data_IF_857646553092
#
_entry.id   IF_857646553092
#
_cell.length_a   1.000
_cell.length_b   1.000
_cell.length_c   1.000
_cell.angle_alpha   90.00
_cell.angle_beta   90.00
_cell.angle_gamma   90.00
#
_symmetry.space_group_name_H-M   'P 1'
#
loop_
_entity.id
_entity.type
_entity.pdbx_description
1 polymer ?
#
# COMPACT_ATOMS: atom_id res chain seq x y z
N UNK A 1 -0.17 -11.59 -1.28
CA UNK A 1 0.20 -11.35 -2.67
C UNK A 1 -0.58 -10.25 -2.71
N UNK A 2 -0.41 -10.26 -4.01
CA UNK A 2 -0.53 -8.49 -5.19
C UNK A 2 -1.84 -8.59 -4.46
N UNK A 3 -2.76 -9.40 -5.43
CA UNK A 3 -4.51 -8.95 -5.16
C UNK A 3 -5.39 -9.70 -4.07
N UNK A 4 -4.51 -11.12 -3.49
CA UNK A 4 -5.18 -11.68 -2.88
C UNK A 4 -4.66 -12.53 -1.55
N UNK A 5 -4.96 -12.66 -0.71
CA UNK A 5 -4.03 -13.49 0.89
C UNK A 5 -4.75 -14.49 0.30
N UNK A 6 -3.68 -15.42 0.44
CA UNK A 6 -4.07 -17.06 0.77
C UNK A 6 -3.35 -17.99 1.72
N UNK A 7 -4.45 -18.54 2.30
CA UNK A 7 -4.18 -19.43 3.49
C UNK A 7 -4.54 -20.43 3.78
N UNK A 8 -3.65 -21.50 4.09
CA UNK A 8 -4.14 -22.66 4.41
C UNK A 8 -3.62 -23.31 6.06
N UNK A 9 -3.80 -24.24 6.40
CA UNK A 9 -4.00 -25.17 7.55
C UNK A 9 -2.84 -26.62 7.11
N UNK A 10 -1.96 -26.64 7.54
CA UNK A 10 -1.14 -28.27 6.93
C UNK A 10 -1.17 -29.51 7.52
N UNK A 11 -1.60 -30.46 7.47
CA UNK A 11 -0.87 -31.49 8.28
C UNK A 11 -1.14 -32.99 7.90
N UNK A 12 0.62 -33.73 7.75
CA UNK A 12 0.33 -35.12 7.21
C UNK A 12 0.84 -34.98 5.80
N UNK A 13 1.35 -33.70 5.56
CA UNK A 13 1.94 -33.56 4.13
C UNK A 13 0.52 -33.28 2.96
N UNK A 14 -0.62 -32.59 3.98
CA UNK A 14 -1.66 -32.23 2.65
C UNK A 14 -2.09 -31.07 3.35
N UNK A 15 -3.38 -30.16 2.80
CA UNK A 15 -3.75 -29.27 3.06
C UNK A 15 -4.97 -29.67 3.66
N UNK A 16 -4.93 -28.94 4.90
CA UNK A 16 -6.47 -30.00 5.45
C UNK A 16 -7.46 -28.85 5.67
N UNK A 17 -7.66 -27.69 5.11
CA UNK A 17 -8.02 -26.61 4.84
C UNK A 17 -7.16 -25.02 4.13
N UNK A 18 -8.19 -24.56 3.00
CA UNK A 18 -7.81 -23.26 2.76
C UNK A 18 -8.65 -22.75 2.41
N UNK A 19 -8.26 -20.42 2.33
CA UNK A 19 -9.08 -19.61 2.31
C UNK A 19 -8.20 -19.15 1.58
N UNK A 20 -8.79 -18.08 0.22
CA UNK A 20 -8.56 -17.12 -0.05
C UNK A 20 -9.36 -15.62 -0.21
N UNK A 21 -9.44 -14.81 -0.15
CA UNK A 21 -9.38 -13.36 0.17
C UNK A 21 -8.82 -12.52 -0.87
N UNK A 22 -9.88 -11.59 -1.59
CA UNK A 22 -9.85 -10.81 -2.37
C UNK A 22 -8.84 -9.45 -1.83
N UNK A 23 -7.90 -9.28 -1.03
CA UNK A 23 -7.42 -8.50 -0.57
C UNK A 23 -5.74 -8.53 -0.98
N UNK A 24 -5.13 -7.58 -0.97
CA UNK A 24 -3.67 -7.78 -1.10
C UNK A 24 -2.47 -6.61 -1.43
N UNK A 25 -1.61 -6.19 -1.20
CA UNK A 25 -0.73 -5.31 -1.55
C UNK A 25 -1.15 -4.08 -2.39
N UNK A 26 -1.99 -5.04 -3.34
CA UNK A 26 -2.61 -3.70 -4.22
C UNK A 26 -3.71 -2.50 -3.63
N UNK A 27 -4.39 -3.28 -2.83
CA UNK A 27 -5.71 -2.83 -1.92
C UNK A 27 -4.53 -1.22 -0.77
N UNK A 28 -3.73 -2.07 -0.15
CA UNK A 28 -2.78 -1.35 0.49
C UNK A 28 -1.80 0.16 -0.60
N UNK A 29 -1.56 -0.23 -1.54
CA UNK A 29 -1.32 0.69 -2.61
C UNK A 29 -2.16 2.01 -2.77
N UNK A 30 -3.62 0.95 -2.93
CA UNK A 30 -4.40 2.21 -3.01
C UNK A 30 -5.19 3.09 -2.04
N UNK A 31 -5.36 2.37 -0.98
CA UNK A 31 -5.18 3.39 0.48
C UNK A 31 -4.07 4.47 0.64
N UNK A 32 -2.78 3.56 0.81
CA UNK A 32 -1.77 4.58 0.49
C UNK A 32 -1.52 6.14 -0.67
N UNK A 33 -2.13 5.38 -1.87
CA UNK A 33 -2.24 6.64 -2.75
C UNK A 33 -3.53 7.45 -2.37
N UNK A 34 -4.61 7.50 -1.83
CA UNK A 34 -5.87 8.33 -1.21
C UNK A 34 -5.22 8.81 -0.44
N UNK A 35 -4.24 8.25 0.67
CA UNK A 35 -4.16 9.11 1.73
C UNK A 35 -2.86 10.35 1.01
N UNK A 36 -2.36 9.82 0.15
CA UNK A 36 -1.36 10.86 -0.16
C UNK A 36 -1.67 12.21 -1.21
N UNK A 37 -2.94 11.84 -1.80
CA UNK A 37 -3.47 12.52 -2.31
C UNK A 37 -4.70 13.65 -1.50
N UNK A 38 -5.07 12.86 -0.02
CA UNK A 38 -5.70 13.59 0.83
C UNK A 38 -4.95 14.62 1.51
N UNK A 39 -3.74 13.87 1.76
CA UNK A 39 -2.95 15.09 3.25
C UNK A 39 -2.21 16.09 1.97
N UNK A 40 -1.83 15.39 1.20
CA UNK A 40 -1.15 16.66 0.64
C UNK A 40 -1.01 16.93 -0.97
N UNK A 41 -2.32 16.80 -1.36
CA UNK A 41 -2.57 17.52 -2.60
C UNK A 41 -2.44 17.00 -3.62
N UNK A 42 -1.39 16.02 -3.65
CA UNK A 42 -0.53 15.82 -4.88
C UNK A 42 -1.19 14.47 -5.61
N UNK A 43 -1.04 14.29 -6.61
CA UNK A 43 -0.89 13.12 -7.52
C UNK A 43 0.63 12.15 -7.58
N UNK A 44 0.84 11.03 -7.27
CA UNK A 44 2.07 10.19 -7.37
C UNK A 44 2.04 9.35 -8.12
N UNK A 45 3.31 8.97 -8.80
CA UNK A 45 3.27 7.58 -9.32
C UNK A 45 2.98 6.29 -8.17
N UNK A 46 2.53 5.22 -9.16
CA UNK A 46 2.55 3.81 -8.43
C UNK A 46 3.55 3.24 -7.87
N UNK A 47 4.85 3.99 -8.35
CA UNK A 47 6.42 3.31 -7.99
C UNK A 47 6.57 3.96 -6.69
N UNK A 48 6.34 5.39 -6.77
CA UNK A 48 6.51 6.30 -5.48
C UNK A 48 5.86 5.66 -4.79
N UNK A 49 4.43 5.03 -4.49
CA UNK A 49 3.72 4.57 -3.75
C UNK A 49 4.46 3.30 -3.21
N UNK A 50 4.98 2.57 -3.95
CA UNK A 50 5.50 1.09 -3.99
C UNK A 50 6.86 1.30 -2.96
N UNK A 51 7.72 2.07 -3.19
CA UNK A 51 8.78 2.56 -2.50
C UNK A 51 8.32 2.80 -1.31
N UNK A 52 7.45 4.19 -1.11
CA UNK A 52 6.55 4.81 0.46
C UNK A 52 6.21 3.68 1.35
N UNK A 53 5.70 2.49 0.86
CA UNK A 53 5.19 1.54 1.42
C UNK A 53 6.52 0.79 2.01
N UNK A 54 7.46 0.19 0.93
CA UNK A 54 8.65 -0.99 1.13
C UNK A 54 9.62 -0.02 2.48
N UNK A 55 9.64 1.76 2.28
CA UNK A 55 10.83 2.39 3.59
C UNK A 55 10.17 2.71 4.59
N UNK A 56 8.76 2.85 4.69
CA UNK A 56 8.38 3.38 5.81
C UNK A 56 6.72 2.38 6.14
N UNK A 57 6.42 1.61 5.25
CA UNK A 57 5.43 0.84 5.98
C UNK A 57 5.31 -0.44 6.72
N UNK A 58 4.97 -0.11 8.06
CA UNK A 58 4.98 -1.62 9.62
C UNK A 58 3.40 -0.96 9.35
N UNK A 59 2.89 -2.88 9.90
CA UNK A 59 2.35 -3.16 10.57
C UNK A 59 2.06 -2.90 11.78
N UNK A 60 3.03 -2.68 12.52
CA UNK A 60 3.12 -2.14 14.02
C UNK A 60 3.68 -0.73 14.15
N UNK A 61 3.09 0.18 15.03
CA UNK A 61 3.81 1.62 15.68
C UNK A 61 5.51 1.43 15.68
N UNK A 62 6.03 1.96 15.40
CA UNK A 62 7.60 1.98 15.38
C UNK A 62 7.88 3.12 16.69
N UNK A 63 9.19 2.83 17.28
CA UNK A 63 9.55 3.57 18.14
C UNK A 63 10.05 5.31 17.93
N UNK A 64 10.60 5.08 16.64
CA UNK A 64 10.63 6.50 16.39
C UNK A 64 9.98 6.49 14.53
N UNK A 65 9.25 7.65 14.80
CA UNK A 65 9.31 8.44 13.66
C UNK A 65 10.10 8.46 11.97
N UNK A 66 9.85 8.07 10.52
CA UNK A 66 10.27 8.68 10.22
C UNK A 66 9.73 9.00 8.55
N UNK A 67 10.83 9.60 8.13
CA UNK A 67 10.06 10.67 6.61
C UNK A 67 10.48 10.18 5.31
N UNK A 68 10.03 10.30 4.81
CA UNK A 68 10.14 9.85 3.12
C UNK A 68 9.57 11.02 2.07
N UNK A 69 11.16 11.79 1.62
CA UNK A 69 10.71 12.72 0.30
C UNK A 69 10.21 11.68 -0.93
N UNK A 70 9.45 12.32 -1.27
CA UNK A 70 8.78 12.08 -2.95
C UNK A 70 8.41 13.81 -3.41
N UNK A 71 8.16 13.13 -4.98
CA UNK A 71 7.55 14.11 -5.60
C UNK A 71 6.21 13.83 -6.29
N UNK A 72 5.16 14.78 -6.21
CA UNK A 72 3.98 14.58 -7.23
C UNK A 72 3.88 15.73 -7.78
N UNK A 73 2.46 15.64 -8.49
CA UNK A 73 1.96 16.94 -9.49
C UNK A 73 1.05 17.25 -8.36
N UNK A 74 0.83 18.49 -8.43
CA UNK A 74 -0.24 19.38 -7.75
C UNK A 74 -1.39 18.96 -8.65
N UNK A 75 -2.36 18.94 -7.93
CA UNK A 75 -4.02 18.52 -7.82
C UNK A 75 -5.00 19.67 -8.48
N UNK A 76 -4.67 21.29 -7.92
CA UNK A 76 -4.82 22.14 -8.21
C UNK A 76 -4.41 23.28 -9.40
N UNK A 77 -3.44 22.83 -10.02
CA UNK A 77 -2.84 23.20 -10.67
C UNK A 77 -3.56 22.80 -12.17
N UNK A 78 -3.88 21.56 -12.45
CA UNK A 78 -4.51 20.90 -13.60
C UNK A 78 -6.27 21.29 -13.82
N UNK A 79 -6.75 22.37 -13.30
CA UNK A 79 -7.86 23.04 -13.77
C UNK A 79 -6.92 24.73 -14.20
N UNK A 80 -6.96 24.37 -15.75
CA UNK A 80 -6.23 26.07 -16.35
C UNK A 80 -7.49 27.09 -16.06
N UNK A 81 -6.29 28.00 -15.69
CA UNK A 81 -6.69 29.29 -15.13
C UNK A 81 -8.20 29.61 -14.90
#
# INVERSE_FOLDING_TARGET
GGGTIDMGIVSLGGIVDSKTIRFGGSDINNALLRYVRECFGVIVSDETILDIKHTLGTAIAPLEDAEYAFQGRDMMNGLGR
#
